data_IF_901693378122
#
_entry.id   IF_901693378122
#
_cell.length_a   1.000
_cell.length_b   1.000
_cell.length_c   1.000
_cell.angle_alpha   90.00
_cell.angle_beta   90.00
_cell.angle_gamma   90.00
#
_symmetry.space_group_name_H-M   'P 1'
#
loop_
_entity.id
_entity.type
_entity.pdbx_description
1 polymer ?
#
# COMPACT_ATOMS: atom_id res chain seq x y z
N UNK A 1 -29.80 27.91 23.55
CA UNK A 1 -28.38 28.76 23.62
C UNK A 1 -27.70 28.11 22.69
N UNK A 2 -27.41 26.83 22.57
CA UNK A 2 -26.53 26.57 21.80
C UNK A 2 -26.52 26.84 19.64
N UNK A 3 -28.16 26.81 19.76
CA UNK A 3 -28.82 27.27 18.37
C UNK A 3 -28.59 28.35 18.09
N UNK A 4 -28.42 29.27 19.10
CA UNK A 4 -27.98 30.83 18.94
C UNK A 4 -26.47 31.08 18.56
N UNK A 5 -25.16 30.21 19.13
CA UNK A 5 -23.85 30.58 19.67
C UNK A 5 -23.56 29.70 17.87
N UNK A 6 -24.54 28.87 17.09
CA UNK A 6 -23.69 28.10 16.42
C UNK A 6 -24.51 28.82 14.88
N UNK A 7 -25.63 30.26 15.12
CA UNK A 7 -25.95 30.96 13.66
C UNK A 7 -25.22 31.29 12.94
N UNK A 8 -24.94 31.22 11.52
CA UNK A 8 -23.61 31.84 11.04
C UNK A 8 -23.88 33.65 10.82
N UNK A 9 -23.22 34.17 11.36
CA UNK A 9 -23.52 35.39 11.73
C UNK A 9 -23.35 36.12 10.27
N UNK A 10 -24.43 37.66 9.56
CA UNK A 10 -24.62 38.33 8.59
C UNK A 10 -23.08 38.29 7.75
N UNK A 11 -21.78 38.32 8.65
CA UNK A 11 -20.80 38.57 7.82
C UNK A 11 -19.70 37.48 7.84
N UNK A 12 -19.78 36.90 6.77
CA UNK A 12 -18.62 35.98 6.63
C UNK A 12 -17.06 36.24 6.94
N UNK A 13 -16.78 35.69 8.36
CA UNK A 13 -15.15 35.95 8.88
C UNK A 13 -14.51 35.25 8.59
N UNK A 14 -12.82 35.33 8.35
CA UNK A 14 -12.35 33.88 8.27
C UNK A 14 -12.00 34.10 10.00
N UNK A 15 -11.87 32.27 9.98
CA UNK A 15 -11.58 31.60 11.95
C UNK A 15 -10.36 32.13 12.32
N UNK A 16 -9.19 32.70 10.97
CA UNK A 16 -7.40 32.77 12.00
C UNK A 16 -8.14 34.65 11.81
N UNK A 17 -8.56 35.11 11.40
CA UNK A 17 -8.74 36.85 11.90
C UNK A 17 -8.88 37.48 13.44
N UNK A 18 -7.74 37.31 13.86
CA UNK A 18 -7.22 37.78 15.17
C UNK A 18 -8.19 39.35 15.54
N UNK A 19 -8.99 40.13 14.17
CA UNK A 19 -9.20 41.60 14.37
C UNK A 19 -10.90 41.66 14.19
N UNK A 20 -11.25 40.29 14.08
CA UNK A 20 -12.97 40.25 14.35
C UNK A 20 -13.04 39.47 15.69
N UNK A 21 -14.59 39.63 16.24
CA UNK A 21 -14.87 39.57 17.82
C UNK A 21 -15.27 38.43 18.00
N UNK A 22 -14.78 37.26 19.03
CA UNK A 22 -15.02 35.97 19.14
C UNK A 22 -16.10 35.50 18.70
N UNK A 23 -17.10 35.67 19.17
CA UNK A 23 -18.71 35.39 18.47
C UNK A 23 -18.55 35.38 17.09
N UNK A 24 -18.05 36.02 16.28
CA UNK A 24 -17.81 35.62 14.83
C UNK A 24 -17.29 34.98 14.61
N UNK A 25 -16.55 33.67 15.56
CA UNK A 25 -15.21 32.94 15.24
C UNK A 25 -16.10 31.48 15.94
N UNK A 26 -17.26 31.49 17.24
CA UNK A 26 -17.70 30.91 17.69
C UNK A 26 -18.27 29.81 16.87
N UNK A 27 -19.23 30.46 15.61
CA UNK A 27 -20.33 29.26 14.84
C UNK A 27 -18.80 28.10 13.60
N UNK A 28 -17.60 28.76 13.87
CA UNK A 28 -16.81 28.10 13.37
C UNK A 28 -16.19 26.97 13.97
N UNK A 29 -15.77 27.22 15.46
CA UNK A 29 -15.52 26.45 16.59
C UNK A 29 -16.18 24.97 16.58
N UNK A 30 -15.19 23.64 15.62
CA UNK A 30 -15.58 22.36 16.05
C UNK A 30 -15.95 22.05 17.73
N UNK A 31 -15.36 22.37 18.54
CA UNK A 31 -15.52 21.73 20.03
C UNK A 31 -17.03 22.44 20.46
N UNK A 32 -17.94 23.46 20.07
CA UNK A 32 -18.98 23.89 20.13
C UNK A 32 -19.83 23.27 19.56
N UNK A 33 -19.86 22.71 17.89
CA UNK A 33 -20.62 21.79 17.35
C UNK A 33 -20.41 20.64 17.41
N UNK A 34 -19.35 19.78 17.86
CA UNK A 34 -19.25 18.48 19.33
C UNK A 34 -19.99 18.60 19.96
N UNK A 35 -19.99 19.56 20.73
CA UNK A 35 -20.92 19.87 22.40
C UNK A 35 -22.24 19.66 22.17
N UNK A 36 -22.43 20.07 21.06
CA UNK A 36 -23.85 20.61 20.41
C UNK A 36 -24.57 19.24 19.80
N UNK A 37 -23.39 18.59 18.68
CA UNK A 37 -24.24 17.29 18.23
C UNK A 37 -24.63 15.90 19.60
N UNK A 38 -23.69 16.19 20.75
CA UNK A 38 -23.61 15.12 22.05
C UNK A 38 -24.96 15.20 22.83
N UNK A 39 -25.37 16.96 22.64
CA UNK A 39 -26.47 16.83 23.72
C UNK A 39 -27.79 16.79 22.36
N UNK A 40 -27.63 17.44 21.56
CA UNK A 40 -29.16 16.66 20.02
C UNK A 40 -28.70 14.86 20.43
N UNK A 41 -27.58 13.99 20.24
CA UNK A 41 -27.56 13.29 20.45
C UNK A 41 -28.41 12.27 21.83
N UNK A 42 -28.18 12.89 22.81
CA UNK A 42 -28.81 12.31 24.48
C UNK A 42 -30.42 12.90 24.29
N UNK A 43 -30.87 14.58 23.75
CA UNK A 43 -31.93 15.19 24.08
C UNK A 43 -32.78 15.33 23.12
N UNK A 44 -32.04 15.37 21.87
CA UNK A 44 -33.09 15.52 20.41
C UNK A 44 -33.91 14.67 20.18
N UNK A 45 -35.00 15.74 19.13
CA UNK A 45 -35.83 14.49 18.12
C UNK A 45 -34.41 14.48 16.52
N UNK A 46 -34.90 13.31 15.76
CA UNK A 46 -34.47 12.54 14.62
C UNK A 46 -34.11 13.87 13.79
N UNK A 47 -35.02 15.02 13.42
CA UNK A 47 -35.15 16.22 12.91
C UNK A 47 -33.83 16.79 13.47
N UNK A 48 -34.21 17.11 14.32
CA UNK A 48 -33.05 17.98 14.95
C UNK A 48 -31.58 17.98 15.15
N UNK A 49 -31.19 16.82 15.31
CA UNK A 49 -29.96 15.89 15.30
C UNK A 49 -29.70 15.90 13.67
N UNK A 50 -30.18 15.62 12.86
CA UNK A 50 -30.09 15.82 11.38
C UNK A 50 -29.70 17.35 10.95
N UNK A 51 -30.29 17.90 11.33
CA UNK A 51 -30.01 19.72 10.88
C UNK A 51 -29.08 20.18 11.28
N UNK A 52 -28.39 19.67 12.83
CA UNK A 52 -27.38 20.16 13.35
C UNK A 52 -26.10 19.18 12.09
N UNK A 53 -26.51 18.38 11.80
CA UNK A 53 -24.89 17.38 11.22
C UNK A 53 -24.81 18.04 9.80
N UNK A 54 -25.90 17.97 9.06
CA UNK A 54 -26.24 18.74 8.19
C UNK A 54 -25.58 20.04 7.55
N UNK A 55 -25.51 21.27 9.28
CA UNK A 55 -25.11 22.41 9.16
C UNK A 55 -23.69 22.30 9.38
N UNK A 56 -22.81 20.95 10.25
CA UNK A 56 -21.72 21.29 10.31
C UNK A 56 -20.89 20.71 8.91
N UNK A 57 -22.13 20.00 8.60
CA UNK A 57 -21.26 19.25 6.86
C UNK A 57 -20.99 20.53 5.51
N UNK A 58 -22.27 21.10 6.17
CA UNK A 58 -22.23 22.22 4.78
C UNK A 58 -21.09 23.42 5.36
N UNK A 59 -21.19 23.68 6.66
CA UNK A 59 -19.79 24.71 7.10
C UNK A 59 -18.45 23.84 6.86
N UNK A 60 -18.66 22.83 6.27
CA UNK A 60 -16.84 21.87 6.19
C UNK A 60 -16.12 21.74 7.03
N UNK A 61 -16.44 21.89 8.44
CA UNK A 61 -15.90 21.91 9.66
C UNK A 61 -15.81 20.21 10.34
N UNK A 62 -16.16 19.40 9.78
CA UNK A 62 -16.46 17.88 10.35
C UNK A 62 -15.41 17.89 10.15
N UNK A 63 -14.77 16.58 11.27
CA UNK A 63 -14.29 15.33 11.07
C UNK A 63 -14.72 14.51 10.77
N UNK A 64 -13.72 13.15 10.09
CA UNK A 64 -14.12 11.74 9.87
C UNK A 64 -15.05 11.10 11.11
N UNK A 65 -14.82 11.82 12.02
CA UNK A 65 -15.19 10.79 13.19
C UNK A 65 -16.88 11.09 13.59
N UNK A 66 -17.34 12.99 13.21
CA UNK A 66 -18.32 13.12 13.03
C UNK A 66 -18.77 12.73 12.08
N UNK A 67 -18.51 12.52 11.17
CA UNK A 67 -19.09 11.81 9.77
C UNK A 67 -19.98 10.04 10.09
N UNK A 68 -18.99 9.51 11.14
CA UNK A 68 -18.95 8.07 11.31
C UNK A 68 -19.80 8.14 12.58
N UNK A 69 -19.93 9.37 13.11
CA UNK A 69 -21.15 9.48 14.60
C UNK A 69 -22.64 9.31 14.09
N UNK A 70 -22.44 10.09 13.09
CA UNK A 70 -23.91 10.58 12.34
C UNK A 70 -24.22 9.86 11.46
N UNK A 71 -23.48 8.74 10.81
CA UNK A 71 -23.92 7.95 9.90
C UNK A 71 -24.30 6.49 11.08
N UNK A 72 -23.58 6.19 12.25
CA UNK A 72 -24.10 5.60 13.39
C UNK A 72 -25.26 5.55 13.76
N UNK A 73 -25.65 7.22 14.46
CA UNK A 73 -26.92 7.53 15.11
C UNK A 73 -27.93 7.38 13.96
N UNK A 74 -27.70 7.68 12.76
CA UNK A 74 -29.06 7.04 11.55
C UNK A 74 -28.90 5.50 11.52
N UNK A 75 -27.96 4.81 11.41
CA UNK A 75 -27.95 3.45 11.34
C UNK A 75 -29.30 2.95 13.09
N UNK A 76 -28.93 3.48 13.83
CA UNK A 76 -29.62 2.80 15.31
C UNK A 76 -31.27 3.58 14.83
N UNK A 77 -31.86 4.35 14.38
CA UNK A 77 -32.47 5.16 13.79
C UNK A 77 -33.05 4.12 12.48
N UNK A 78 -32.70 2.82 12.04
CA UNK A 78 -32.94 2.58 10.88
C UNK A 78 -33.47 3.47 9.56
N UNK A 79 -32.92 4.40 9.68
CA UNK A 79 -32.58 5.46 8.25
C UNK A 79 -31.11 5.24 7.94
N UNK A 80 -31.06 4.27 6.72
CA UNK A 80 -29.88 3.78 6.03
C UNK A 80 -29.63 4.24 5.08
N UNK A 81 -30.67 4.72 4.14
CA UNK A 81 -30.29 5.72 2.91
C UNK A 81 -29.82 6.67 3.40
N UNK A 82 -29.89 7.71 4.27
CA UNK A 82 -29.83 8.89 4.75
C UNK A 82 -27.92 8.47 5.43
N UNK A 83 -27.93 7.32 5.99
CA UNK A 83 -26.87 6.97 6.82
C UNK A 83 -25.62 6.81 5.71
N UNK A 84 -25.90 6.60 3.96
CA UNK A 84 -25.32 6.33 2.89
C UNK A 84 -25.10 7.73 2.22
N UNK A 85 -25.94 8.31 1.84
CA UNK A 85 -26.00 9.37 1.86
C UNK A 85 -24.94 10.21 2.40
N UNK A 86 -24.57 10.62 3.96
CA UNK A 86 -24.19 11.08 4.96
C UNK A 86 -22.46 10.72 4.30
N UNK A 87 -22.39 9.20 4.10
CA UNK A 87 -20.41 8.81 3.77
C UNK A 87 -20.42 9.56 2.18
N UNK A 88 -21.74 9.61 1.82
CA UNK A 88 -21.13 9.77 0.29
C UNK A 88 -20.43 11.65 0.29
N UNK A 89 -21.79 12.12 0.83
CA UNK A 89 -21.27 13.67 0.94
C UNK A 89 -19.94 14.01 2.17
N UNK A 90 -19.66 12.69 3.03
CA UNK A 90 -18.52 12.64 3.62
C UNK A 90 -17.50 12.70 3.02
N UNK A 91 -17.10 12.05 2.19
CA UNK A 91 -16.40 11.21 0.70
C UNK A 91 -15.94 12.52 0.01
N UNK A 92 -17.00 13.08 -0.55
CA UNK A 92 -16.77 14.44 -1.14
C UNK A 92 -16.07 15.41 -0.90
N UNK A 93 -15.86 15.39 0.76
CA UNK A 93 -15.57 16.75 2.03
C UNK A 93 -14.33 16.53 2.02
N UNK A 94 -13.30 15.48 2.29
CA UNK A 94 -12.23 14.92 2.73
C UNK A 94 -11.69 14.49 1.40
N UNK A 95 -10.64 14.58 1.69
CA UNK A 95 -8.75 14.24 0.69
C UNK A 95 -8.43 13.47 1.56
N UNK A 96 -7.60 12.17 0.26
CA UNK A 96 -6.40 10.92 0.82
C UNK A 96 -5.41 11.97 2.21
N UNK A 97 -5.01 11.61 2.97
CA UNK A 97 -5.33 10.29 3.22
C UNK A 97 -6.47 9.58 4.76
N UNK A 98 -7.28 10.40 5.10
CA UNK A 98 -8.12 10.60 6.06
C UNK A 98 -9.65 9.62 5.45
N UNK A 99 -9.84 9.93 4.23
CA UNK A 99 -10.70 9.57 3.24
C UNK A 99 -10.85 8.06 3.42
N UNK A 100 -9.16 7.45 3.63
CA UNK A 100 -9.63 5.82 3.96
C UNK A 100 -10.23 4.98 4.85
N UNK A 101 -10.59 5.53 6.38
CA UNK A 101 -10.60 5.23 7.04
C UNK A 101 -12.53 5.78 6.63
N UNK A 102 -13.07 6.51 6.59
CA UNK A 102 -14.34 6.72 5.95
C UNK A 102 -14.89 5.52 5.18
N UNK A 103 -13.84 5.77 4.32
CA UNK A 103 -14.30 3.98 3.19
C UNK A 103 -14.19 2.87 3.76
N UNK A 104 -13.47 2.15 4.59
CA UNK A 104 -13.44 1.15 5.50
C UNK A 104 -14.76 0.88 6.42
N UNK A 105 -15.15 1.96 7.13
CA UNK A 105 -16.54 1.93 7.81
C UNK A 105 -17.83 1.29 7.10
N UNK A 106 -18.06 2.44 6.07
CA UNK A 106 -18.63 2.53 5.02
C UNK A 106 -19.02 1.01 4.62
N UNK A 107 -17.95 0.84 3.75
CA UNK A 107 -18.03 -0.86 3.07
C UNK A 107 -18.56 -1.61 4.32
N UNK A 108 -17.59 -1.49 5.23
CA UNK A 108 -18.13 -3.11 6.04
C UNK A 108 -19.33 -3.15 6.75
N UNK A 109 -19.69 -1.45 6.97
CA UNK A 109 -21.42 -1.53 7.30
C UNK A 109 -22.25 -1.73 5.83
N UNK A 110 -22.14 -1.41 5.07
CA UNK A 110 -22.88 -1.81 3.61
C UNK A 110 -22.82 -3.13 3.51
N UNK A 111 -21.55 -4.34 3.50
CA UNK A 111 -21.38 -5.26 3.36
C UNK A 111 -22.40 -5.87 4.32
N UNK A 112 -22.22 -5.73 5.59
CA UNK A 112 -23.00 -6.45 6.92
C UNK A 112 -24.49 -6.23 6.35
N UNK A 113 -25.24 -5.24 5.98
CA UNK A 113 -26.29 -5.18 5.45
C UNK A 113 -26.89 -6.10 4.13
N UNK A 114 -26.01 -5.48 3.07
CA UNK A 114 -26.60 -5.94 1.74
C UNK A 114 -26.00 -6.84 1.14
N UNK A 115 -25.14 -7.87 1.72
CA UNK A 115 -24.66 -8.89 1.42
C UNK A 115 -24.94 -9.50 0.39
N UNK A 116 -25.89 -10.13 -0.19
CA UNK A 116 -26.27 -10.61 -1.05
C UNK A 116 -27.57 -10.62 -2.00
N UNK A 117 -28.01 -8.83 -1.67
CA UNK A 117 -29.38 -8.07 -2.64
C UNK A 117 -29.02 -7.30 -3.88
N UNK A 118 -27.99 -6.44 -3.33
CA UNK A 118 -27.09 -5.75 -3.98
C UNK A 118 -25.30 -5.30 -4.30
N UNK A 119 -25.87 -6.49 -5.13
CA UNK A 119 -23.63 -6.66 -5.87
C UNK A 119 -23.49 -5.71 -6.26
N UNK A 120 -23.75 -5.73 -7.73
CA UNK A 120 -23.66 -4.49 -8.33
C UNK A 120 -23.38 -2.64 -7.72
N UNK A 121 -24.69 -2.42 -7.08
CA UNK A 121 -24.02 -1.24 -6.52
C UNK A 121 -22.74 -1.39 -5.23
N UNK A 122 -22.60 -2.52 -4.87
CA UNK A 122 -21.73 -2.81 -3.97
C UNK A 122 -20.10 -2.53 -4.62
N UNK A 123 -20.21 -3.25 -6.20
CA UNK A 123 -19.03 -3.40 -6.83
C UNK A 123 -18.93 -2.08 -7.32
N UNK A 124 -19.56 -1.04 -7.97
CA UNK A 124 -19.25 0.28 -8.24
C UNK A 124 -19.16 1.16 -7.29
N UNK A 125 -19.32 0.45 -5.80
CA UNK A 125 -18.83 1.88 -5.00
C UNK A 125 -17.17 1.62 -4.73
N UNK A 126 -16.89 -0.26 -4.87
CA UNK A 126 -15.62 -0.36 -4.76
C UNK A 126 -14.81 0.04 -6.07
N UNK A 127 -15.15 0.14 -7.08
CA UNK A 127 -14.96 0.93 -7.95
C UNK A 127 -14.30 2.22 -8.25
N UNK A 128 -15.29 3.33 -7.68
CA UNK A 128 -14.90 4.42 -6.96
C UNK A 128 -14.21 4.63 -6.06
N UNK A 129 -14.15 3.67 -5.45
CA UNK A 129 -13.07 3.99 -3.96
C UNK A 129 -11.38 3.60 -4.69
N UNK A 130 -11.66 2.42 -5.34
CA UNK A 130 -10.02 2.06 -6.08
C UNK A 130 -9.85 3.06 -7.33
N UNK A 131 -10.70 3.86 -8.09
CA UNK A 131 -10.12 4.86 -8.35
C UNK A 131 -8.99 5.92 -7.78
N UNK A 132 -10.24 6.44 -6.87
CA UNK A 132 -9.16 7.20 -6.08
C UNK A 132 -8.04 7.25 -4.97
N UNK A 133 -8.10 5.76 -4.71
CA UNK A 133 -6.95 5.18 -4.10
C UNK A 133 -5.02 5.34 -4.45
N UNK A 134 -4.66 5.92 -3.31
CA UNK A 134 -2.90 5.75 -3.35
C UNK A 134 -2.84 5.13 -2.94
N UNK A 135 -1.70 4.08 -3.46
CA UNK A 135 -0.95 2.69 -3.77
C UNK A 135 -1.19 2.20 -2.01
N UNK A 136 -0.53 2.99 -1.38
CA UNK A 136 -0.25 2.40 0.56
C UNK A 136 -1.68 2.39 1.17
N UNK A 137 -2.78 2.50 0.69
CA UNK A 137 -3.98 2.02 1.61
C UNK A 137 -4.94 0.94 0.54
N UNK A 138 -4.04 0.90 -0.53
CA UNK A 138 -5.39 -0.20 -1.14
C UNK A 138 -5.59 -1.54 -1.14
N UNK A 139 -4.07 -2.24 -0.11
CA UNK A 139 -4.10 -3.50 -0.05
C UNK A 139 -5.40 -4.19 0.73
N UNK A 140 -5.66 -2.79 1.94
CA UNK A 140 -6.62 -3.39 2.77
C UNK A 140 -8.31 -3.69 1.93
N UNK A 141 -8.48 -2.89 1.08
CA UNK A 141 -9.58 -2.33 0.66
C UNK A 141 -10.00 -3.21 -0.83
N UNK A 142 -8.18 -3.61 -1.68
CA UNK A 142 -8.58 -4.97 -2.21
C UNK A 142 -9.24 -5.85 -1.80
N UNK A 143 -8.59 -6.33 -0.12
CA UNK A 143 -8.97 -7.79 0.30
C UNK A 143 -10.58 -7.84 1.15
N UNK A 144 -11.17 -6.70 1.19
CA UNK A 144 -12.18 -6.44 1.57
C UNK A 144 -12.85 -6.68 0.34
N UNK A 145 -12.56 -6.43 -0.90
CA UNK A 145 -13.48 -6.35 -1.89
C UNK A 145 -13.40 -7.51 -2.31
N UNK A 146 -12.36 -8.80 -2.19
CA UNK A 146 -12.20 -9.72 -2.64
C UNK A 146 -12.76 -10.88 -1.94
N UNK A 147 -12.73 -10.27 -0.38
CA UNK A 147 -14.09 -11.29 0.36
C UNK A 147 -15.56 -10.94 -0.29
N UNK A 148 -15.54 -10.35 -0.28
CA UNK A 148 -17.00 -9.79 -1.03
C UNK A 148 -17.21 -10.85 -2.29
N UNK A 149 -16.61 -10.74 -2.79
CA UNK A 149 -16.99 -11.82 -4.04
C UNK A 149 -16.29 -12.99 -3.96
N UNK A 150 -16.02 -13.45 -3.19
CA UNK A 150 -15.82 -14.43 -2.24
C UNK A 150 -16.82 -15.30 -1.49
N UNK A 151 -17.31 -14.57 -1.02
CA UNK A 151 -19.01 -14.90 -0.09
C UNK A 151 -20.00 -15.00 -1.25
N UNK A 152 -20.15 -14.15 -2.13
CA UNK A 152 -21.59 -13.82 -3.05
C UNK A 152 -21.54 -13.67 -3.92
N UNK A 153 -19.66 -13.98 -4.71
CA UNK A 153 -19.56 -13.84 -5.99
C UNK A 153 -19.29 -14.63 -7.36
N UNK A 154 -18.48 -14.47 -8.50
CA UNK A 154 -18.34 -15.40 -8.96
C UNK A 154 -16.58 -15.73 -9.06
N UNK A 155 -16.30 -16.59 -8.34
CA UNK A 155 -14.97 -17.36 -8.31
C UNK A 155 -13.92 -16.69 -9.40
N UNK A 156 -13.94 -16.29 -10.68
CA UNK A 156 -13.15 -15.84 -11.80
C UNK A 156 -12.83 -14.13 -11.91
N UNK A 157 -14.28 -13.53 -10.90
CA UNK A 157 -13.93 -12.13 -10.61
C UNK A 157 -13.32 -12.11 -9.53
N UNK A 158 -13.16 -12.70 -8.60
CA UNK A 158 -12.43 -12.94 -7.48
C UNK A 158 -10.93 -13.08 -7.54
N UNK A 159 -10.96 -13.81 -8.85
CA UNK A 159 -9.30 -13.97 -9.36
C UNK A 159 -9.00 -13.05 -9.69
N UNK A 160 -9.47 -12.10 -10.53
CA UNK A 160 -9.35 -10.90 -11.31
C UNK A 160 -9.02 -9.84 -10.65
N UNK A 161 -9.85 -9.19 -9.33
CA UNK A 161 -9.67 -8.64 -8.11
C UNK A 161 -8.48 -8.60 -8.07
N UNK A 162 -7.66 -10.06 -6.93
CA UNK A 162 -6.78 -10.42 -6.63
C UNK A 162 -5.52 -10.13 -7.55
N UNK A 163 -5.93 -10.37 -9.17
CA UNK A 163 -4.70 -9.91 -9.81
C UNK A 163 -4.29 -8.31 -9.84
N UNK A 164 -5.35 -7.78 -10.07
CA UNK A 164 -5.42 -5.85 -10.01
C UNK A 164 -4.66 -5.81 -9.09
N UNK A 165 -5.42 -6.63 -7.47
CA UNK A 165 -4.43 -5.89 -6.56
C UNK A 165 -3.11 -5.89 -6.27
N UNK A 166 -2.53 -6.73 -7.04
CA UNK A 166 -0.67 -7.23 -7.08
C UNK A 166 -0.38 -6.03 -8.27
N UNK A 167 -0.85 -5.60 -8.72
CA UNK A 167 -0.48 -4.16 -9.52
C UNK A 167 -0.57 -3.03 -9.36
N UNK A 168 -1.72 -2.66 -8.42
CA UNK A 168 -1.96 -1.87 -7.54
C UNK A 168 -1.36 -0.94 -6.18
N UNK A 169 -0.60 -2.57 -5.41
CA UNK A 169 -0.10 -2.85 -4.04
C UNK A 169 1.26 -1.94 -4.03
N UNK A 170 1.53 -1.24 -2.95
CA UNK A 170 2.98 -0.73 -2.94
C UNK A 170 4.09 -1.76 -2.72
N UNK A 171 5.16 -1.92 -3.12
CA UNK A 171 5.89 -3.04 -3.51
C UNK A 171 6.37 -3.38 -2.05
N UNK A 172 6.34 -2.89 -1.13
CA UNK A 172 6.85 -3.41 -0.06
C UNK A 172 5.27 -4.95 0.46
N UNK A 173 4.52 -4.57 0.28
CA UNK A 173 3.31 -5.07 0.92
C UNK A 173 2.80 -5.85 -0.35
N UNK A 174 3.35 -5.91 -1.29
CA UNK A 174 3.05 -6.68 -2.47
C UNK A 174 2.93 -8.58 -2.14
N UNK A 175 4.42 -8.99 -1.64
CA UNK A 175 4.84 -9.88 -0.94
C UNK A 175 3.98 -10.89 -0.23
N UNK A 176 3.35 -9.66 0.20
CA UNK A 176 2.14 -10.25 0.92
C UNK A 176 0.54 -10.68 0.87
N UNK A 177 0.48 -9.85 -0.12
CA UNK A 177 -0.77 -10.23 -1.18
C UNK A 177 -0.90 -11.29 -1.73
N UNK A 178 0.38 -11.30 -2.76
CA UNK A 178 0.67 -12.76 -3.58
C UNK A 178 0.71 -14.17 -2.92
N UNK A 179 0.81 -13.72 -1.31
CA UNK A 179 0.70 -14.77 -0.37
C UNK A 179 -0.51 -15.64 -0.29
N UNK A 180 -1.40 -14.03 0.21
CA UNK A 180 -3.11 -14.03 0.37
C UNK A 180 -3.42 -15.03 -1.17
N UNK A 181 -2.84 -14.43 -2.20
CA UNK A 181 -3.52 -14.72 -3.70
C UNK A 181 -3.63 -16.13 -4.03
N UNK A 182 -2.05 -16.52 -3.52
CA UNK A 182 -2.03 -18.09 -3.73
C UNK A 182 -2.21 -19.48 -2.84
N UNK A 183 -2.45 -18.71 -1.41
CA UNK A 183 -3.58 -20.01 -0.95
C UNK A 183 -5.31 -19.37 -0.86
N UNK A 184 -5.21 -18.66 -1.48
CA UNK A 184 -6.54 -18.37 -1.87
C UNK A 184 -7.27 -19.19 -2.89
N UNK A 185 -6.27 -18.71 -4.29
CA UNK A 185 -6.06 -19.71 -5.47
C UNK A 185 -6.12 -21.22 -5.41
N UNK A 186 -5.30 -21.57 -4.82
CA UNK A 186 -5.25 -23.47 -4.04
C UNK A 186 -6.71 -23.33 -3.60
N UNK A 187 -6.87 -22.51 -2.65
CA UNK A 187 -8.26 -23.32 -1.90
C UNK A 187 -9.78 -23.49 -2.96
N UNK A 188 -9.70 -22.38 -3.57
CA UNK A 188 -10.59 -22.52 -4.81
C UNK A 188 -10.40 -22.87 -6.15
N UNK A 189 -9.61 -23.27 -6.52
CA UNK A 189 -9.13 -23.96 -8.17
C UNK A 189 -7.99 -25.35 -7.69
N UNK A 190 -7.48 -25.19 -6.97
CA UNK A 190 -6.76 -26.43 -6.60
C UNK A 190 -4.84 -25.51 -6.98
N UNK A 191 -4.11 -26.24 -6.71
CA UNK A 191 -2.93 -25.92 -7.07
C UNK A 191 -1.93 -25.84 -8.44
N UNK A 192 -2.82 -26.36 -8.98
CA UNK A 192 -2.64 -26.23 -10.41
C UNK A 192 -2.94 -24.88 -11.34
N UNK A 193 -3.69 -24.63 -10.58
CA UNK A 193 -4.21 -22.84 -11.00
C UNK A 193 -3.81 -21.86 -10.59
N UNK A 194 -2.67 -22.35 -9.35
CA UNK A 194 -1.41 -21.63 -8.69
C UNK A 194 0.14 -21.31 -9.38
N UNK A 195 -0.28 -21.72 -10.79
CA UNK A 195 1.48 -21.39 -11.25
C UNK A 195 1.61 -20.13 -11.87
N UNK A 196 -0.03 -20.15 -12.87
CA UNK A 196 0.34 -18.86 -13.89
C UNK A 196 0.83 -17.42 -12.63
N UNK A 197 0.32 -17.58 -11.40
CA UNK A 197 0.42 -16.73 -10.33
C UNK A 197 1.61 -16.58 -9.71
N UNK A 198 2.22 -17.91 -9.55
CA UNK A 198 4.00 -17.68 -9.15
C UNK A 198 4.60 -17.21 -10.17
N UNK A 199 4.28 -17.45 -11.20
CA UNK A 199 5.80 -16.97 -12.72
C UNK A 199 4.94 -15.24 -12.27
N UNK A 200 3.99 -14.97 -12.49
CA UNK A 200 3.60 -13.64 -12.46
C UNK A 200 4.64 -13.24 -10.85
N UNK A 201 4.30 -13.45 -10.00
CA UNK A 201 4.86 -12.82 -8.77
C UNK A 201 6.43 -13.09 -8.87
N UNK A 202 7.07 -14.14 -9.55
CA UNK A 202 9.08 -14.09 -9.94
C UNK A 202 9.03 -12.83 -10.81
N UNK A 203 8.48 -12.44 -11.65
CA UNK A 203 8.77 -11.35 -12.58
C UNK A 203 8.46 -10.23 -11.79
N UNK A 204 7.43 -9.78 -11.05
CA UNK A 204 7.11 -8.55 -10.25
C UNK A 204 7.81 -8.03 -9.19
N UNK A 205 8.57 -9.25 -8.52
CA UNK A 205 8.89 -8.99 -6.92
C UNK A 205 10.08 -8.46 -7.20
N UNK A 206 10.90 -7.65 -6.28
CA UNK A 206 11.98 -7.61 -5.70
C UNK A 206 12.61 -8.63 -5.79
N UNK A 207 14.45 -8.67 -6.02
CA UNK A 207 15.10 -9.81 -5.94
C UNK A 207 14.83 -10.36 -4.37
N UNK A 208 15.21 -9.75 -3.46
CA UNK A 208 14.58 -10.55 -1.88
C UNK A 208 13.54 -11.51 -1.72
N UNK A 209 12.54 -10.70 -2.04
CA UNK A 209 11.37 -11.12 -2.03
C UNK A 209 10.72 -12.32 -2.94
N UNK A 210 11.31 -12.62 -4.05
CA UNK A 210 11.35 -13.60 -5.73
C UNK A 210 11.92 -14.67 -4.88
N UNK A 211 13.41 -14.12 -4.54
CA UNK A 211 13.99 -15.59 -4.32
C UNK A 211 12.78 -16.39 -2.96
N UNK A 212 12.16 -16.01 -1.95
CA UNK A 212 11.53 -16.31 -0.75
C UNK A 212 10.15 -17.28 -1.94
N UNK A 213 9.48 -16.33 -2.64
CA UNK A 213 8.22 -16.73 -3.42
C UNK A 213 8.87 -18.16 -4.63
N UNK A 214 9.62 -17.98 -5.09
CA UNK A 214 10.34 -18.88 -5.75
C UNK A 214 10.84 -20.34 -5.06
N UNK A 215 11.30 -20.28 -4.07
CA UNK A 215 11.40 -21.51 -3.02
C UNK A 215 10.03 -22.15 -2.66
N UNK A 216 8.92 -21.04 -2.70
CA UNK A 216 7.79 -22.05 -2.63
C UNK A 216 6.99 -22.55 -3.76
N UNK A 217 7.32 -22.00 -4.71
CA UNK A 217 6.76 -22.74 -5.96
C UNK A 217 7.62 -23.45 -5.97
N UNK A 218 9.11 -23.94 -5.70
CA UNK A 218 9.14 -25.31 -6.19
C UNK A 218 9.06 -26.11 -5.36
N UNK A 219 8.85 -25.70 -4.38
CA UNK A 219 8.24 -26.78 -2.75
C UNK A 219 6.98 -26.99 -3.39
N UNK A 220 6.23 -26.73 -3.89
CA UNK A 220 4.83 -26.64 -4.85
C UNK A 220 4.65 -27.47 -5.79
N UNK A 221 5.59 -27.36 -6.74
CA UNK A 221 5.74 -28.47 -7.58
C UNK A 221 6.46 -29.63 -7.32
N UNK A 222 6.76 -29.63 -6.06
CA UNK A 222 7.52 -30.96 -5.67
C UNK A 222 6.28 -31.91 -4.75
N UNK A 223 5.51 -30.95 -4.50
CA UNK A 223 4.20 -31.91 -4.11
C UNK A 223 3.67 -32.68 -4.98
N UNK A 224 3.80 -31.48 -6.14
CA UNK A 224 3.04 -32.29 -7.08
C UNK A 224 3.84 -33.55 -8.03
N UNK A 225 4.33 -33.39 -7.62
CA UNK A 225 4.85 -34.68 -8.49
C UNK A 225 6.58 -34.16 -9.87
N UNK A 226 6.44 -33.21 -10.44
CA UNK A 226 6.41 -32.82 -10.92
C UNK A 226 8.63 -31.72 -11.22
N UNK A 227 9.30 -33.30 -10.96
CA UNK A 227 10.52 -33.00 -10.08
C UNK A 227 11.24 -31.74 -11.62
N UNK A 228 10.96 -32.06 -12.86
CA UNK A 228 11.89 -31.40 -13.84
C UNK A 228 11.43 -29.87 -14.08
N UNK A 229 10.21 -29.44 -13.42
CA UNK A 229 9.54 -28.39 -13.41
C UNK A 229 10.43 -27.83 -12.10
N UNK A 230 10.60 -28.26 -11.44
CA UNK A 230 11.08 -27.71 -9.64
C UNK A 230 12.30 -27.78 -9.77
N UNK A 231 13.40 -28.52 -10.70
CA UNK A 231 14.81 -28.16 -11.16
C UNK A 231 15.13 -26.64 -11.55
N UNK A 232 14.12 -26.78 -12.64
CA UNK A 232 14.05 -25.42 -13.71
C UNK A 232 13.77 -24.59 -12.66
N UNK A 233 12.88 -24.37 -11.99
CA UNK A 233 12.58 -23.38 -10.95
C UNK A 233 13.74 -23.32 -10.07
N UNK A 234 14.53 -24.02 -9.28
CA UNK A 234 15.78 -23.94 -9.05
C UNK A 234 16.73 -23.57 -9.50
N UNK A 235 17.31 -23.84 -10.67
CA UNK A 235 17.51 -22.90 -11.30
C UNK A 235 17.97 -21.39 -12.16
N UNK A 236 16.46 -21.05 -12.28
CA UNK A 236 16.21 -19.84 -12.51
C UNK A 236 16.62 -19.01 -10.84
N UNK A 237 16.42 -19.88 -9.44
CA UNK A 237 16.51 -19.24 -8.71
C UNK A 237 17.96 -19.07 -8.37
N UNK A 238 19.08 -19.93 -8.77
CA UNK A 238 20.12 -19.48 -8.82
C UNK A 238 21.21 -18.26 -9.00
N UNK A 239 20.32 -17.90 -10.42
CA UNK A 239 21.09 -16.54 -10.60
C UNK A 239 20.99 -15.59 -9.88
N UNK A 240 19.70 -15.48 -9.18
CA UNK A 240 19.53 -14.36 -8.36
C UNK A 240 20.23 -14.83 -6.55
N UNK A 241 20.84 -16.01 -6.29
CA UNK A 241 21.17 -16.43 -4.96
C UNK A 241 22.59 -16.64 -5.06
N UNK A 242 23.18 -15.66 -4.47
CA UNK A 242 24.53 -15.57 -3.84
C UNK A 242 24.94 -16.99 -3.05
N UNK A 243 25.68 -17.51 -3.42
CA UNK A 243 25.81 -18.59 -3.08
C UNK A 243 26.81 -18.52 -1.21
N UNK A 244 27.78 -17.13 -1.27
CA UNK A 244 28.18 -16.96 0.16
C UNK A 244 27.10 -16.34 1.06
N UNK A 245 25.83 -15.51 1.02
CA UNK A 245 25.25 -15.38 1.68
C UNK A 245 23.60 -16.57 1.77
N UNK A 246 23.10 -16.86 0.62
CA UNK A 246 21.92 -17.77 0.85
C UNK A 246 22.33 -19.47 0.84
N UNK A 247 23.55 -19.72 1.55
CA UNK A 247 24.04 -21.01 2.01
C UNK A 247 22.57 -21.72 2.00
N UNK A 248 21.69 -21.79 2.60
CA UNK A 248 20.16 -22.49 3.42
C UNK A 248 19.57 -22.78 1.79
N UNK A 249 19.70 -22.03 0.70
CA UNK A 249 19.11 -22.32 -0.32
C UNK A 249 20.10 -23.43 -1.53
N UNK A 250 21.26 -23.38 -1.42
CA UNK A 250 21.46 -24.23 -1.99
C UNK A 250 21.78 -25.40 -1.50
N UNK A 251 21.52 -25.32 0.41
CA UNK A 251 21.57 -27.01 0.93
C UNK A 251 20.40 -27.48 0.54
N UNK A 252 19.20 -26.86 0.34
CA UNK A 252 17.85 -27.26 -0.04
C UNK A 252 18.17 -28.19 -1.54
N UNK A 253 18.25 -27.19 -2.36
CA UNK A 253 19.03 -27.47 -3.56
C UNK A 253 19.34 -28.87 -3.59
N UNK A 254 20.34 -29.31 -3.16
CA UNK A 254 21.43 -30.47 -3.02
C UNK A 254 20.43 -31.04 -2.20
N UNK A 255 19.79 -31.04 -1.11
CA UNK A 255 19.05 -32.24 -0.47
C UNK A 255 17.80 -32.69 -1.82
N UNK A 256 17.51 -31.53 -2.57
CA UNK A 256 16.43 -32.19 -3.26
C UNK A 256 16.88 -33.00 -4.63
N UNK A 257 18.07 -32.75 -5.16
CA UNK A 257 18.54 -33.30 -6.03
C UNK A 257 19.32 -34.87 -5.34
N UNK A 258 19.82 -34.60 -4.45
CA UNK A 258 19.95 -36.30 -3.87
C UNK A 258 18.78 -37.26 -3.80
N UNK A 259 17.59 -36.52 -2.95
CA UNK A 259 16.41 -37.37 -3.34
C UNK A 259 15.73 -37.81 -4.09
N UNK A 260 15.75 -37.28 -5.09
CA UNK A 260 15.21 -37.04 -6.93
C UNK A 260 16.02 -36.91 -8.09
N UNK A 261 17.46 -37.35 -8.12
CA UNK A 261 18.16 -36.75 -9.03
C UNK A 261 19.18 -37.96 -8.95
N UNK A 262 20.12 -37.74 -9.94
CA UNK A 262 21.17 -38.80 -10.50
C UNK A 262 22.62 -38.06 -10.34
N UNK A 263 23.97 -38.76 -10.30
CA UNK A 263 25.43 -38.08 -10.13
C UNK A 263 25.20 -37.07 -11.38
N UNK A 264 24.75 -36.98 -12.45
CA UNK A 264 24.89 -35.95 -13.56
C UNK A 264 24.03 -35.21 -12.77
N UNK A 265 23.27 -34.97 -12.22
CA UNK A 265 22.39 -33.86 -12.15
C UNK A 265 22.74 -32.78 -10.88
N UNK A 266 23.39 -33.32 -9.89
CA UNK A 266 24.32 -32.86 -8.82
C UNK A 266 25.15 -32.55 -9.21
N UNK A 267 26.12 -33.00 -10.08
CA UNK A 267 27.36 -32.36 -10.73
C UNK A 267 27.12 -31.60 -11.96
N UNK A 268 25.85 -31.06 -12.27
CA UNK A 268 25.38 -30.01 -13.31
C UNK A 268 24.99 -28.88 -11.93
N UNK A 269 23.89 -29.01 -11.06
CA UNK A 269 24.02 -28.40 -9.85
C UNK A 269 25.52 -27.71 -9.26
N UNK A 270 26.51 -28.31 -8.88
CA UNK A 270 27.79 -28.00 -8.60
C UNK A 270 28.72 -27.22 -8.98
N UNK A 271 28.38 -27.76 -10.61
CA UNK A 271 29.02 -26.60 -11.79
C UNK A 271 28.30 -25.18 -11.67
N UNK A 272 26.77 -25.28 -11.45
CA UNK A 272 26.05 -23.80 -12.07
C UNK A 272 26.96 -22.89 -10.64
N UNK A 273 26.60 -23.91 -9.34
CA UNK A 273 27.22 -23.09 -7.66
C UNK A 273 28.18 -22.58 -7.98
N UNK A 274 29.31 -23.12 -9.01
CA UNK A 274 30.59 -22.40 -9.05
C UNK A 274 30.78 -21.31 -10.00
N UNK A 275 29.71 -21.55 -10.94
CA UNK A 275 29.68 -20.57 -12.05
C UNK A 275 28.95 -19.36 -11.40
N UNK A 276 28.12 -19.38 -10.99
CA UNK A 276 27.04 -17.90 -10.08
C UNK A 276 28.53 -17.70 -9.45
N UNK A 277 29.13 -18.23 -8.14
CA UNK A 277 30.05 -17.48 -7.49
C UNK A 277 30.81 -17.08 -8.03
N UNK A 278 31.53 -17.78 -9.63
CA UNK A 278 33.16 -16.88 -10.26
C UNK A 278 32.18 -15.42 -11.14
N UNK A 279 30.89 -15.77 -10.93
CA UNK A 279 30.10 -13.87 -11.61
C UNK A 279 29.76 -13.21 -10.77
N UNK A 280 29.69 -13.81 -9.71
CA UNK A 280 29.32 -12.33 -8.39
C UNK A 280 30.80 -12.08 -7.98
N UNK A 281 31.48 -12.82 -7.94
CA UNK A 281 33.04 -12.28 -7.89
C UNK A 281 33.51 -11.43 -8.59
N UNK A 282 33.22 -11.43 -10.04
CA UNK A 282 33.40 -10.70 -10.81
C UNK A 282 32.79 -9.40 -11.00
N UNK A 283 31.57 -9.59 -10.71
CA UNK A 283 31.24 -8.12 -10.21
C UNK A 283 31.00 -7.78 -8.77
N UNK A 284 31.56 -7.66 -8.20
CA UNK A 284 31.63 -7.26 -7.01
C UNK A 284 33.39 -6.89 -6.81
N UNK A 285 34.09 -7.54 -8.04
CA UNK A 285 35.38 -6.91 -7.86
C UNK A 285 35.26 -5.73 -9.32
N UNK A 286 34.48 -5.59 -9.97
CA UNK A 286 34.31 -4.19 -10.84
C UNK A 286 33.64 -3.36 -10.27
N UNK A 287 32.95 -3.89 -9.36
CA UNK A 287 31.86 -2.53 -8.70
C UNK A 287 32.71 -1.80 -7.55
N UNK A 288 33.72 -2.69 -6.65
CA UNK A 288 34.68 -2.43 -6.53
C UNK A 288 36.21 -1.35 -6.72
N UNK A 289 36.27 -2.04 -8.13
CA UNK A 289 37.44 -1.16 -8.76
C UNK A 289 36.82 0.31 -9.26
N UNK A 290 35.24 0.17 -9.94
CA UNK A 290 34.33 0.83 -9.94
C UNK A 290 34.66 2.22 -9.01
N UNK A 291 34.68 1.91 -7.44
CA UNK A 291 34.27 2.76 -6.66
C UNK A 291 35.48 3.15 -6.19
N UNK A 292 36.38 2.63 -6.38
CA UNK A 292 38.02 2.73 -6.59
C UNK A 292 38.43 4.13 -7.06
N UNK A 293 37.87 4.08 -8.07
CA UNK A 293 38.08 4.93 -9.91
C UNK A 293 37.58 6.22 -9.47
N UNK A 294 36.48 5.90 -8.90
CA UNK A 294 35.31 7.38 -8.74
C UNK A 294 36.31 7.84 -7.47
N UNK A 295 36.25 7.41 -6.49
CA UNK A 295 37.23 7.57 -5.13
C UNK A 295 38.43 8.48 -5.14
N UNK A 296 39.08 7.63 -6.30
CA UNK A 296 40.54 7.98 -6.41
C UNK A 296 40.14 9.99 -7.78
N UNK A 297 39.28 9.61 -8.18
CA UNK A 297 38.69 10.51 -8.87
C UNK A 297 38.37 11.95 -8.09
N UNK A 298 37.37 11.73 -6.85
CA UNK A 298 37.58 12.95 -5.52
C UNK A 298 39.05 12.84 -5.01
N UNK A 299 39.56 12.42 -4.86
CA UNK A 299 41.19 12.26 -4.62
C UNK A 299 41.94 13.48 -5.11
N UNK A 300 41.88 13.22 -6.90
CA UNK A 300 42.83 13.91 -7.83
C UNK A 300 42.14 14.99 -7.85
N UNK A 301 40.47 15.30 -7.61
CA UNK A 301 39.73 16.68 -7.43
C UNK A 301 40.14 17.45 -6.47
N UNK A 302 40.37 16.77 -5.05
CA UNK A 302 41.06 17.67 -3.95
C UNK A 302 41.95 17.82 -4.21
N UNK A 303 43.10 17.33 -4.58
CA UNK A 303 44.40 17.52 -5.07
C UNK A 303 44.75 18.38 -6.03
N UNK A 304 43.66 18.55 -7.17
CA UNK A 304 43.41 19.70 -8.06
C UNK A 304 43.34 20.85 -6.95
N UNK A 305 42.36 20.66 -6.18
CA UNK A 305 41.99 22.27 -5.76
C UNK A 305 42.82 22.04 -4.61
N UNK A 306 43.52 21.62 -4.19
CA UNK A 306 44.81 22.20 -3.18
C UNK A 306 46.14 22.15 -4.12
N UNK A 307 46.17 22.10 -4.98
CA UNK A 307 47.32 22.73 -6.34
C UNK A 307 47.22 23.68 -6.75
N UNK A 308 45.85 24.02 -7.28
CA UNK A 308 45.29 25.29 -7.44
C UNK A 308 44.71 26.33 -6.62
N UNK A 309 44.47 26.02 -5.21
CA UNK A 309 44.60 26.55 -4.13
C UNK A 309 45.56 27.49 -3.65
N UNK A 310 47.31 27.15 -4.24
CA UNK A 310 47.86 27.81 -3.53
C UNK A 310 47.99 29.19 -5.40
N UNK A 311 47.17 28.93 -6.15
CA UNK A 311 47.18 29.68 -7.20
C UNK A 311 46.02 30.86 -7.86
N UNK A 312 45.15 30.59 -6.78
CA UNK A 312 43.93 31.79 -6.45
C UNK A 312 43.69 32.44 -5.38
N UNK A 313 44.07 33.26 -5.24
CA UNK A 313 43.95 34.54 -4.77
C UNK A 313 42.16 34.61 -4.22
N UNK A 314 41.95 34.03 -2.94
CA UNK A 314 41.04 34.96 -2.27
C UNK A 314 39.59 35.38 -3.30
N UNK A 315 39.00 35.06 -4.81
CA UNK A 315 37.80 36.16 -5.26
C UNK A 315 36.70 34.74 -5.40
N UNK A 316 36.88 33.45 -5.75
CA UNK A 316 36.38 32.45 -6.33
C UNK A 316 35.33 31.63 -5.64
N UNK A 317 35.64 31.10 -4.51
CA UNK A 317 35.49 30.50 -3.67
C UNK A 317 33.93 30.85 -2.86
N UNK A 318 33.56 31.64 -2.88
CA UNK A 318 32.28 32.11 -2.40
C UNK A 318 31.29 31.41 -3.40
N UNK A 319 31.04 31.22 -4.69
CA UNK A 319 29.69 31.04 -5.62
C UNK A 319 29.72 29.45 -5.50
N UNK A 320 30.60 28.60 -5.63
CA UNK A 320 30.19 26.95 -5.29
C UNK A 320 29.81 26.73 -4.36
N UNK A 321 30.16 26.83 -3.30
CA UNK A 321 29.20 26.49 -1.69
C UNK A 321 27.56 26.43 -1.91
N UNK A 322 27.14 27.47 -2.87
CA UNK A 322 25.92 27.28 -2.98
C UNK A 322 25.16 26.28 -4.19
N UNK A 323 25.89 25.78 -4.76
CA UNK A 323 25.31 24.72 -5.65
C UNK A 323 25.34 23.38 -5.02
N UNK A 324 25.88 22.85 -4.22
CA UNK A 324 26.15 21.15 -3.81
C UNK A 324 25.30 20.98 -2.50
N UNK A 325 24.35 22.42 -2.17
CA UNK A 325 23.37 21.93 -1.26
C UNK A 325 22.14 21.59 -1.62
N UNK A 326 21.90 21.62 -3.41
CA UNK A 326 20.73 22.24 -3.91
C UNK A 326 20.11 20.47 -4.05
N UNK A 327 21.11 19.05 -4.87
CA UNK A 327 20.97 18.07 -4.89
C UNK A 327 20.70 16.85 -4.13
N UNK A 328 20.66 17.57 -2.71
CA UNK A 328 20.43 16.40 -1.58
C UNK A 328 19.11 16.83 -0.99
N UNK A 329 18.00 16.95 -1.45
CA UNK A 329 16.98 16.98 -0.86
C UNK A 329 15.40 16.75 -1.65
#
# INVERSE_FOLDING_TARGET
LMQRATAAPPRRSHYFDESEPVQYRVYKSLKVWSLYADIEEAFGTLESCQRVYERIIDLRIATPQIIINYAKFLEENDYFENSFKTYEKGIALFKWPVVNEIWTVYLTKFLKRYGGKKLERARDLFEQCLETCPSKFAMKLYLLYAKLEEEHGLPRHAMSIYNRATAAVEKSEMYSMFNIYIKKAASMYGLTHTRPIFQHAVEVLPEDRSREMSMRFAQMERSLGEIDRARAIYAHCSEICDPRVHTQFWDIWKEFEVKHGNEDTVREMLRIKRSVQATYNTSVNVMSAQMLATASGWCRFRECVRLFGLCMSSVVLRDYIGFVQCSLN
#
